data_IF_757512690003
#
_entry.id   IF_757512690003
#
_cell.length_a   1.000
_cell.length_b   1.000
_cell.length_c   1.000
_cell.angle_alpha   90.00
_cell.angle_beta   90.00
_cell.angle_gamma   90.00
#
_symmetry.space_group_name_H-M   'P 1'
#
loop_
_entity.id
_entity.type
_entity.pdbx_description
1 polymer ?
#
# COMPACT_ATOMS: atom_id res chain seq x y z
N UNK A 1 21.25 -35.43 16.74
CA UNK A 1 21.07 -34.30 17.77
C UNK A 1 19.21 -34.38 18.72
N UNK A 2 19.14 -34.89 19.21
CA UNK A 2 17.55 -35.02 19.92
C UNK A 2 17.81 -33.83 20.54
N UNK A 3 16.28 -33.07 20.62
CA UNK A 3 15.78 -31.92 21.45
C UNK A 3 14.41 -33.07 21.66
N UNK A 4 14.57 -32.90 23.15
CA UNK A 4 13.13 -33.12 23.88
C UNK A 4 12.19 -32.47 24.35
N UNK A 5 10.77 -31.97 24.82
CA UNK A 5 10.43 -30.93 24.90
C UNK A 5 9.43 -31.93 25.95
N UNK A 6 9.82 -31.08 27.00
CA UNK A 6 8.56 -31.28 28.07
C UNK A 6 6.94 -30.51 28.12
N UNK A 7 6.19 -30.89 28.33
CA UNK A 7 5.02 -30.11 28.59
C UNK A 7 4.70 -30.18 30.09
N UNK A 8 3.99 -29.39 30.59
CA UNK A 8 3.20 -30.21 32.25
C UNK A 8 2.05 -28.77 31.87
N UNK A 9 1.09 -29.36 31.89
CA UNK A 9 -0.32 -28.59 31.65
C UNK A 9 -1.21 -29.00 33.11
N UNK A 10 -1.66 -27.53 33.82
CA UNK A 10 -2.90 -27.71 33.85
C UNK A 10 -3.92 -26.80 33.61
N UNK A 11 -4.82 -26.83 33.31
CA UNK A 11 -6.41 -26.20 33.11
C UNK A 11 -6.71 -26.38 31.56
N UNK A 12 -7.43 -27.33 31.46
CA UNK A 12 -8.70 -27.64 30.04
C UNK A 12 -8.70 -26.42 28.95
N UNK A 13 -8.16 -26.82 27.78
CA UNK A 13 -8.91 -26.08 26.70
C UNK A 13 -7.75 -26.57 25.50
N UNK A 14 -8.02 -27.54 24.89
CA UNK A 14 -7.43 -27.81 23.38
C UNK A 14 -6.96 -26.90 21.99
N UNK A 15 -5.61 -26.94 22.21
CA UNK A 15 -5.13 -26.37 20.90
C UNK A 15 -4.36 -27.78 20.25
N UNK A 16 -4.64 -28.34 19.45
CA UNK A 16 -3.67 -29.51 19.58
C UNK A 16 -3.38 -28.97 17.90
N UNK A 17 -1.85 -28.40 17.78
CA UNK A 17 -1.09 -28.26 16.79
C UNK A 17 -0.78 -29.64 15.98
N UNK A 18 -1.10 -29.96 15.08
CA UNK A 18 -0.42 -31.12 14.38
C UNK A 18 0.27 -31.15 13.22
N UNK A 19 1.76 -31.40 13.80
CA UNK A 19 2.73 -31.57 12.82
C UNK A 19 2.65 -32.88 12.12
N UNK A 20 2.43 -32.35 10.73
CA UNK A 20 2.14 -33.95 9.75
C UNK A 20 3.69 -33.99 9.10
N UNK A 21 4.67 -34.64 9.63
CA UNK A 21 5.72 -34.57 8.69
C UNK A 21 5.53 -35.98 7.39
N UNK A 22 4.74 -36.16 6.54
CA UNK A 22 5.07 -37.24 5.82
C UNK A 22 6.00 -36.80 4.73
N UNK A 23 7.41 -37.53 4.96
CA UNK A 23 8.20 -37.21 4.02
C UNK A 23 7.64 -38.61 2.96
N UNK A 24 7.92 -38.39 1.76
CA UNK A 24 7.92 -39.36 0.28
C UNK A 24 6.49 -39.31 -0.36
N UNK A 25 6.13 -38.63 -1.22
CA UNK A 25 5.15 -39.11 -1.99
C UNK A 25 5.38 -38.83 -3.69
N UNK A 26 5.34 -39.59 -4.63
CA UNK A 26 4.96 -39.18 -6.02
C UNK A 26 3.66 -39.37 -6.05
N UNK A 27 3.17 -38.38 -6.34
CA UNK A 27 2.04 -38.68 -7.09
C UNK A 27 2.73 -37.59 -8.97
N UNK A 28 2.53 -38.46 -9.17
CA UNK A 28 2.17 -38.37 -10.56
C UNK A 28 1.10 -39.87 -10.78
N UNK A 29 -0.15 -39.08 -11.20
CA UNK A 29 -1.12 -38.88 -11.77
C UNK A 29 -1.89 -38.00 -11.66
N UNK A 30 -1.34 -36.79 -12.62
CA UNK A 30 -2.48 -36.13 -13.32
C UNK A 30 -2.51 -36.62 -15.04
N UNK A 31 -3.66 -37.87 -15.32
CA UNK A 31 -4.00 -38.01 -16.54
C UNK A 31 -4.74 -36.41 -16.99
N UNK A 32 -4.78 -36.68 -18.10
CA UNK A 32 -5.24 -35.69 -19.41
C UNK A 32 -5.78 -34.66 -19.03
N UNK A 33 -5.87 -33.28 -19.45
CA UNK A 33 -6.85 -32.29 -20.16
C UNK A 33 -7.13 -31.49 -18.75
N UNK A 34 -6.78 -30.68 -17.87
CA UNK A 34 -6.81 -29.48 -17.71
C UNK A 34 -6.33 -28.14 -18.58
N UNK A 35 -7.54 -27.87 -18.98
CA UNK A 35 -7.48 -26.65 -20.00
C UNK A 35 -6.02 -25.35 -19.19
N UNK A 36 -5.38 -25.18 -19.91
CA UNK A 36 -4.36 -24.47 -19.00
C UNK A 36 -4.96 -23.14 -18.95
N UNK A 37 -4.80 -22.86 -17.63
CA UNK A 37 -5.15 -21.94 -17.35
C UNK A 37 -4.22 -20.70 -17.08
N UNK A 38 -3.64 -20.27 -18.61
CA UNK A 38 -3.07 -19.11 -19.07
C UNK A 38 -3.89 -18.46 -19.04
N UNK A 39 -4.53 -17.67 -18.06
CA UNK A 39 -4.97 -16.78 -18.11
C UNK A 39 -3.48 -15.61 -17.99
N UNK A 40 -2.82 -15.96 -19.24
CA UNK A 40 -2.14 -14.29 -18.97
C UNK A 40 -2.90 -13.30 -18.06
N UNK A 41 -3.68 -13.10 -16.97
CA UNK A 41 -2.83 -11.80 -15.83
C UNK A 41 -2.22 -11.08 -16.35
N UNK A 42 -1.74 -10.66 -17.70
CA UNK A 42 -1.35 -9.52 -17.87
C UNK A 42 -2.31 -8.70 -17.21
N UNK A 43 -1.36 -7.92 -16.31
CA UNK A 43 -1.85 -6.64 -14.93
C UNK A 43 -1.69 -5.92 -16.43
N UNK A 44 -2.85 -5.68 -16.98
CA UNK A 44 -3.11 -4.59 -18.06
C UNK A 44 -3.25 -3.21 -16.92
N UNK A 45 -2.36 -2.93 -16.76
CA UNK A 45 -1.84 -1.89 -16.02
C UNK A 45 -0.96 -0.38 -16.98
N UNK A 46 -1.89 0.47 -16.45
CA UNK A 46 -0.98 1.73 -17.14
C UNK A 46 0.17 1.87 -16.67
N UNK A 47 1.05 1.62 -16.78
CA UNK A 47 2.44 2.52 -16.50
C UNK A 47 2.25 4.27 -16.90
N UNK A 48 2.30 4.63 -15.71
CA UNK A 48 2.43 6.48 -15.69
C UNK A 48 3.80 6.75 -14.88
N UNK A 49 4.65 7.10 -15.72
CA UNK A 49 5.52 8.21 -15.68
C UNK A 49 5.25 9.41 -15.40
N UNK A 50 5.52 10.35 -14.17
CA UNK A 50 4.34 11.32 -14.42
C UNK A 50 6.07 12.25 -13.10
N UNK A 51 6.53 13.73 -14.09
CA UNK A 51 6.78 14.84 -13.14
C UNK A 51 5.58 16.08 -13.25
N UNK A 52 5.66 16.40 -11.89
CA UNK A 52 4.81 17.97 -11.34
C UNK A 52 5.83 18.70 -10.94
N UNK A 53 5.36 19.78 -12.08
CA UNK A 53 5.76 21.05 -10.98
C UNK A 53 5.00 22.08 -10.31
N UNK A 54 4.85 21.77 -8.75
CA UNK A 54 4.02 22.44 -7.64
C UNK A 54 4.33 23.96 -7.53
N UNK A 55 3.77 24.64 -7.99
CA UNK A 55 3.77 26.28 -7.44
C UNK A 55 3.33 26.67 -5.72
N UNK A 56 4.52 26.94 -5.35
CA UNK A 56 4.33 27.51 -3.76
C UNK A 56 5.36 28.58 -3.73
N UNK A 57 5.74 28.25 -2.47
CA UNK A 57 6.91 29.04 -1.32
C UNK A 57 8.12 28.56 -1.75
N UNK A 58 8.96 28.39 -3.05
CA UNK A 58 9.56 27.68 -3.32
C UNK A 58 11.28 28.61 -2.75
N UNK A 59 12.08 28.18 -2.37
CA UNK A 59 13.59 28.65 -1.82
C UNK A 59 14.41 28.26 -2.29
N UNK A 60 15.06 29.60 -3.26
CA UNK A 60 15.74 29.07 -4.26
C UNK A 60 17.19 28.83 -4.04
N UNK A 61 17.37 29.25 -2.50
CA UNK A 61 18.63 29.06 -1.88
C UNK A 61 19.44 27.91 -1.77
N UNK A 62 17.82 26.66 -1.33
CA UNK A 62 17.93 25.37 -1.18
C UNK A 62 17.36 24.66 -1.95
N UNK A 63 16.44 24.69 -2.77
CA UNK A 63 15.38 24.26 -4.42
C UNK A 63 14.72 23.79 -3.54
N UNK A 64 14.36 23.56 -2.46
CA UNK A 64 13.11 22.78 -1.51
C UNK A 64 11.94 24.27 -1.70
N UNK A 65 10.90 23.50 -1.15
CA UNK A 65 9.44 24.24 -0.79
C UNK A 65 9.31 24.07 0.52
N UNK A 66 8.63 25.78 0.79
CA UNK A 66 8.59 26.16 2.76
C UNK A 66 7.82 24.72 3.32
N UNK A 67 8.01 24.42 4.46
CA UNK A 67 7.22 23.52 5.20
C UNK A 67 6.22 23.93 6.05
N UNK A 68 5.90 25.29 6.29
CA UNK A 68 5.44 25.35 7.53
C UNK A 68 3.92 24.87 7.33
N UNK A 69 3.51 24.67 6.29
CA UNK A 69 1.82 24.12 5.91
C UNK A 69 2.25 23.02 7.17
N UNK A 70 3.08 22.00 6.77
CA UNK A 70 3.22 20.62 7.79
C UNK A 70 3.33 20.86 9.04
N UNK A 71 4.20 22.06 9.36
CA UNK A 71 5.11 22.22 10.53
C UNK A 71 3.87 22.94 11.49
N UNK A 72 2.53 23.61 10.72
CA UNK A 72 2.09 24.43 11.77
C UNK A 72 0.80 23.48 11.81
N UNK A 73 0.66 22.35 11.04
CA UNK A 73 -0.62 21.71 11.15
C UNK A 73 -1.39 21.71 10.34
N UNK A 74 -1.81 22.22 9.04
CA UNK A 74 -2.39 22.88 8.35
C UNK A 74 -2.63 21.70 6.90
N UNK A 75 -1.54 20.65 7.05
CA UNK A 75 -1.76 20.15 6.18
C UNK A 75 -2.39 18.42 6.60
N UNK A 76 -3.87 18.47 6.43
CA UNK A 76 -4.88 17.41 7.18
C UNK A 76 -3.91 15.78 7.15
N UNK A 77 -4.44 15.16 8.04
CA UNK A 77 -3.60 13.70 8.25
C UNK A 77 -4.61 12.84 7.08
N UNK A 78 -6.13 13.37 6.75
CA UNK A 78 -7.35 12.18 5.76
C UNK A 78 -7.22 13.36 4.62
N UNK A 79 -6.98 12.64 2.98
CA UNK A 79 -6.91 13.96 2.37
C UNK A 79 -8.12 14.45 2.08
N UNK A 80 -8.23 15.44 1.37
CA UNK A 80 -9.04 16.89 1.51
C UNK A 80 -10.17 16.69 0.23
N UNK A 81 -10.00 15.56 -0.48
CA UNK A 81 -10.72 15.88 -1.75
C UNK A 81 -12.40 14.75 -1.60
N UNK A 82 -12.53 14.86 -0.44
CA UNK A 82 -14.24 13.75 -0.25
C UNK A 82 -14.94 15.24 -0.42
N UNK A 83 -14.76 16.25 -0.64
CA UNK A 83 -16.12 17.66 -0.93
C UNK A 83 -16.12 17.83 -2.79
N UNK A 84 -17.10 18.65 -3.10
CA UNK A 84 -17.33 18.91 -4.33
C UNK A 84 -16.17 20.01 -4.13
N UNK A 85 -15.41 20.06 -6.01
CA UNK A 85 -15.87 19.37 -7.08
C UNK A 85 -15.82 17.71 -7.09
N UNK A 86 -14.80 17.01 -6.04
CA UNK A 86 -13.88 16.12 -6.42
C UNK A 86 -15.26 14.96 -5.76
N UNK A 87 -15.34 15.20 -5.17
CA UNK A 87 -16.57 13.99 -3.74
C UNK A 87 -15.73 12.75 -4.27
N UNK A 88 -14.27 12.91 -3.69
CA UNK A 88 -13.53 11.53 -3.82
C UNK A 88 -13.71 10.57 -2.33
N UNK A 89 -14.54 9.50 -2.87
CA UNK A 89 -14.53 8.82 -1.25
C UNK A 89 -13.42 7.69 -0.77
N UNK A 90 -12.22 8.39 -0.83
CA UNK A 90 -11.11 7.65 -0.83
C UNK A 90 -10.92 7.70 1.28
N UNK A 91 -9.90 6.91 1.70
CA UNK A 91 -10.24 7.08 2.88
C UNK A 91 -8.34 7.02 3.55
N UNK A 92 -7.63 7.23 2.62
CA UNK A 92 -5.85 7.61 2.46
C UNK A 92 -5.83 8.47 3.99
N UNK A 93 -4.63 8.33 4.65
CA UNK A 93 -4.29 8.55 5.87
C UNK A 93 -2.99 8.83 5.32
N UNK A 94 -2.28 10.09 6.20
CA UNK A 94 -0.41 10.25 6.02
C UNK A 94 -0.49 9.27 7.60
N UNK A 95 0.68 8.61 7.35
CA UNK A 95 1.42 7.94 8.65
C UNK A 95 1.72 9.04 9.84
N UNK A 96 1.68 8.48 11.14
CA UNK A 96 1.77 10.14 12.18
C UNK A 96 3.32 10.56 11.96
N UNK A 97 4.44 9.40 11.52
CA UNK A 97 5.66 10.26 11.32
C UNK A 97 5.87 11.37 9.60
N UNK A 98 4.62 11.27 9.00
CA UNK A 98 5.10 11.63 8.20
C UNK A 98 4.71 13.40 7.89
N UNK A 99 3.94 13.59 8.93
CA UNK A 99 4.13 14.95 9.34
C UNK A 99 5.18 15.70 9.92
N UNK A 100 6.18 15.04 10.80
CA UNK A 100 7.04 15.10 11.69
C UNK A 100 8.35 15.63 10.83
N UNK A 101 8.40 15.08 9.66
CA UNK A 101 9.33 15.14 8.45
C UNK A 101 9.48 16.85 8.08
N UNK A 102 10.71 16.86 8.39
CA UNK A 102 11.76 18.32 7.78
C UNK A 102 12.55 18.54 6.53
N UNK A 103 12.92 19.46 5.89
CA UNK A 103 13.60 19.70 5.09
C UNK A 103 13.36 18.92 3.37
N UNK A 104 13.89 18.49 3.17
CA UNK A 104 13.90 17.21 1.60
C UNK A 104 12.57 16.77 1.57
N UNK A 105 12.49 15.81 2.95
CA UNK A 105 11.42 14.85 2.63
C UNK A 105 10.03 15.52 3.34
N UNK A 106 10.04 16.41 3.77
CA UNK A 106 8.41 17.08 4.36
C UNK A 106 7.73 17.34 3.19
N UNK A 107 6.47 16.97 3.46
CA UNK A 107 5.24 16.92 2.75
C UNK A 107 4.87 18.92 3.00
N UNK A 108 4.32 18.85 1.71
CA UNK A 108 3.65 19.94 1.18
C UNK A 108 2.58 20.37 0.85
N UNK A 109 1.84 19.72 0.27
CA UNK A 109 0.54 19.27 0.16
C UNK A 109 0.19 17.99 -0.49
N UNK A 110 -1.39 17.68 -0.54
CA UNK A 110 -2.04 17.14 -1.08
C UNK A 110 -2.23 16.73 -2.60
N UNK A 111 -2.26 16.04 -3.32
CA UNK A 111 -2.29 15.75 -4.94
C UNK A 111 -3.28 14.20 -5.36
N UNK A 112 -4.34 15.12 -5.50
CA UNK A 112 -5.39 13.95 -5.96
C UNK A 112 -4.95 13.65 -7.96
N UNK A 113 -4.46 12.51 -8.10
CA UNK A 113 -4.44 11.85 -9.28
C UNK A 113 -5.22 11.34 -10.13
N UNK A 114 -5.87 11.70 -11.01
CA UNK A 114 -7.03 10.26 -11.47
C UNK A 114 -6.45 10.17 -12.95
N UNK A 115 -6.76 8.49 -12.94
CA UNK A 115 -6.53 8.20 -14.82
C UNK A 115 -7.59 7.92 -15.09
N UNK A 116 -8.05 8.29 -15.95
CA UNK A 116 -10.07 8.02 -16.58
C UNK A 116 -10.01 7.34 -18.04
N UNK A 117 -10.50 6.88 -18.18
CA UNK A 117 -10.66 6.36 -19.47
C UNK A 117 -11.58 7.30 -20.66
N UNK A 118 -10.91 7.39 -21.75
CA UNK A 118 -11.52 8.19 -23.13
C UNK A 118 -12.81 8.86 -23.36
N UNK A 119 -13.88 7.23 -22.66
CA UNK A 119 -15.26 7.31 -22.54
C UNK A 119 -15.69 7.92 -21.31
N UNK A 120 -15.30 8.87 -20.79
CA UNK A 120 -15.81 8.75 -19.32
C UNK A 120 -15.04 10.04 -18.96
N UNK A 121 -14.79 11.11 -19.30
CA UNK A 121 -14.01 12.50 -18.30
C UNK A 121 -14.92 12.87 -17.55
N UNK A 122 -14.86 13.17 -16.35
CA UNK A 122 -15.13 14.09 -15.41
C UNK A 122 -14.38 15.38 -15.09
N UNK A 123 -15.26 16.43 -15.41
CA UNK A 123 -14.57 17.63 -15.27
C UNK A 123 -14.89 18.02 -14.02
#
# INVERSE_FOLDING_TARGET
>A
MQLQLFFRLAGSLLVSVLLLWVGWMPVFAADAALPRLDSSLSTQGVNLSMRVLLQGPYVSTTGFMHDRLSQSGFIPRSQPFGGAPWNYDGTEQLLPESLDMSGQDSMVDWVLLELRAVQSPQT
#
